data_IF_155125266856
#
_entry.id   IF_155125266856
#
_cell.length_a   1.000
_cell.length_b   1.000
_cell.length_c   1.000
_cell.angle_alpha   90.00
_cell.angle_beta   90.00
_cell.angle_gamma   90.00
#
_symmetry.space_group_name_H-M   'P 1'
#
loop_
_entity.id
_entity.type
_entity.pdbx_description
1 polymer ?
#
# COMPACT_ATOMS: atom_id res chain seq x y z
N UNK A 1 4.92 31.44 6.95
CA UNK A 1 5.30 30.09 6.67
C UNK A 1 6.67 29.64 7.37
N UNK A 2 6.88 29.10 8.13
CA UNK A 2 7.62 28.86 8.93
C UNK A 2 9.14 28.19 8.06
N UNK A 3 10.26 28.05 8.28
CA UNK A 3 11.18 27.00 7.59
C UNK A 3 10.83 25.80 7.82
N UNK A 4 10.26 25.09 8.98
CA UNK A 4 9.89 23.85 8.81
C UNK A 4 8.66 23.57 8.37
N UNK A 5 7.90 24.42 8.25
CA UNK A 5 6.78 24.51 7.28
C UNK A 5 7.63 24.05 5.85
N UNK A 6 8.40 24.32 5.63
CA UNK A 6 8.96 24.36 3.90
C UNK A 6 9.91 22.84 3.99
N UNK A 7 10.20 23.10 4.82
CA UNK A 7 10.81 21.00 4.49
C UNK A 7 9.71 20.01 4.76
N UNK A 8 8.83 20.14 5.73
CA UNK A 8 7.71 19.35 5.57
C UNK A 8 7.29 19.45 4.37
N UNK A 9 6.78 20.34 3.56
CA UNK A 9 6.34 20.64 2.58
C UNK A 9 7.16 19.76 1.29
N UNK A 10 8.15 20.15 1.29
CA UNK A 10 9.52 19.65 0.53
C UNK A 10 9.47 17.95 0.55
N UNK A 11 9.68 17.48 1.92
CA UNK A 11 9.83 16.35 2.53
C UNK A 11 8.36 15.34 2.00
N UNK A 12 7.60 15.24 1.66
CA UNK A 12 6.20 14.97 1.27
C UNK A 12 6.71 13.03 0.90
N UNK A 13 7.32 12.64 0.64
CA UNK A 13 8.03 11.41 0.26
C UNK A 13 9.98 10.40 1.43
N UNK A 14 9.64 11.84 2.61
CA UNK A 14 11.29 11.40 3.42
C UNK A 14 10.30 10.79 4.29
N UNK A 15 11.06 9.75 5.19
CA UNK A 15 10.35 9.60 7.09
C UNK A 15 10.69 10.50 7.95
N UNK A 16 9.83 10.83 8.84
CA UNK A 16 10.03 11.75 9.73
C UNK A 16 11.41 11.99 10.52
N UNK A 17 11.80 10.89 10.67
CA UNK A 17 13.55 10.62 11.07
C UNK A 17 14.19 11.69 10.15
N UNK A 18 14.23 11.70 8.93
CA UNK A 18 15.08 12.11 7.54
C UNK A 18 14.70 13.97 7.38
N UNK A 19 13.15 14.33 8.17
CA UNK A 19 12.87 15.65 8.21
C UNK A 19 13.75 15.92 9.33
N UNK A 20 13.49 15.09 10.44
CA UNK A 20 14.54 15.65 11.66
C UNK A 20 16.08 16.12 11.41
N UNK A 21 16.83 15.00 10.23
CA UNK A 21 18.07 15.74 10.08
C UNK A 21 18.50 16.75 9.32
N UNK A 22 17.49 17.00 8.46
CA UNK A 22 17.20 18.07 7.61
C UNK A 22 17.03 19.32 8.44
N UNK A 23 17.06 19.47 10.05
CA UNK A 23 16.73 20.86 10.35
C UNK A 23 17.80 21.13 10.73
N UNK A 24 17.80 22.13 10.86
CA UNK A 24 19.26 23.17 11.82
C UNK A 24 19.56 23.09 13.09
N UNK A 25 18.17 22.77 13.85
CA UNK A 25 17.96 22.73 15.14
C UNK A 25 17.81 21.11 15.32
N UNK A 26 17.85 20.35 16.41
CA UNK A 26 18.35 18.96 17.26
C UNK A 26 16.48 19.43 17.26
N UNK A 27 15.51 19.35 16.65
CA UNK A 27 13.61 19.03 16.58
C UNK A 27 13.21 17.72 17.09
N UNK A 28 12.64 17.42 18.44
CA UNK A 28 12.05 16.03 18.31
C UNK A 28 10.55 15.60 17.14
N UNK A 29 10.87 14.39 17.02
CA UNK A 29 10.12 13.83 16.21
C UNK A 29 8.60 13.75 16.33
N UNK A 30 8.18 14.19 17.64
CA UNK A 30 7.20 14.34 18.36
C UNK A 30 6.21 16.12 17.57
N UNK A 31 7.24 17.01 16.98
CA UNK A 31 7.35 18.19 17.28
C UNK A 31 6.97 18.13 15.63
N UNK A 32 7.45 17.74 14.92
CA UNK A 32 7.33 17.16 13.67
C UNK A 32 6.00 17.00 13.00
N UNK A 33 5.62 15.59 13.70
CA UNK A 33 4.29 14.98 13.68
C UNK A 33 3.18 16.13 13.53
N UNK A 34 3.07 16.71 14.87
CA UNK A 34 2.21 17.87 15.33
C UNK A 34 2.36 19.14 14.18
N UNK A 35 3.15 19.62 13.44
CA UNK A 35 3.22 20.19 12.37
C UNK A 35 2.77 19.86 11.26
N UNK A 36 2.64 19.00 10.75
CA UNK A 36 2.40 17.69 9.68
C UNK A 36 0.98 18.00 9.88
N UNK A 37 0.49 17.61 10.95
CA UNK A 37 -1.07 17.52 11.63
C UNK A 37 -1.65 18.56 11.58
N UNK A 38 -1.29 20.13 11.62
CA UNK A 38 -1.69 21.17 11.52
C UNK A 38 -1.52 21.73 10.26
N UNK A 39 -0.91 21.41 8.96
CA UNK A 39 -0.64 21.68 7.68
C UNK A 39 -1.98 20.27 6.87
N UNK A 40 -2.75 19.83 8.12
CA UNK A 40 -3.25 19.04 7.13
C UNK A 40 -3.19 17.60 6.83
N UNK A 41 -1.71 17.33 7.15
CA UNK A 41 -1.04 16.01 6.20
C UNK A 41 -0.87 14.90 6.78
N UNK A 42 -1.31 13.52 6.32
CA UNK A 42 -1.52 13.03 7.03
C UNK A 42 -0.47 11.76 6.88
N UNK A 43 0.41 10.93 7.71
CA UNK A 43 1.21 10.20 7.36
C UNK A 43 0.78 8.97 6.75
N UNK A 44 1.09 8.55 5.45
CA UNK A 44 0.71 7.55 5.21
C UNK A 44 1.71 6.36 5.02
N UNK A 45 1.67 5.04 5.13
CA UNK A 45 3.11 3.92 4.50
C UNK A 45 2.83 3.97 2.97
N UNK A 46 4.01 4.37 3.06
CA UNK A 46 4.46 4.71 1.59
C UNK A 46 4.00 3.05 1.00
N UNK A 47 3.11 3.58 -0.15
CA UNK A 47 2.95 2.12 -1.06
C UNK A 47 4.32 1.53 -2.05
N UNK A 48 4.54 0.71 -1.92
CA UNK A 48 5.69 0.01 -3.22
C UNK A 48 5.17 0.44 -4.21
N UNK A 49 5.55 1.41 -5.28
CA UNK A 49 5.36 1.46 -6.48
C UNK A 49 5.44 0.52 -7.06
N UNK A 50 4.32 0.05 -8.25
CA UNK A 50 4.53 -1.12 -8.87
C UNK A 50 5.54 -0.92 -9.86
N UNK A 51 6.35 -1.47 -10.84
CA UNK A 51 7.58 -1.25 -11.63
C UNK A 51 6.85 -1.22 -13.65
N UNK A 52 6.60 0.06 -13.23
CA UNK A 52 6.13 0.76 -14.44
C UNK A 52 6.74 0.53 -16.03
N UNK A 53 6.66 -1.34 -16.09
CA UNK A 53 7.62 -1.77 -17.01
C UNK A 53 6.13 -1.17 -18.48
N UNK A 54 4.98 -1.29 -18.10
CA UNK A 54 4.32 -1.31 -18.93
C UNK A 54 3.29 0.16 -19.90
N UNK A 55 3.92 1.11 -19.19
CA UNK A 55 3.87 2.64 -19.62
C UNK A 55 3.76 2.65 -21.16
N UNK A 56 4.92 2.05 -21.71
CA UNK A 56 5.32 2.25 -23.18
C UNK A 56 3.90 1.52 -23.86
N UNK A 57 3.65 0.34 -23.57
CA UNK A 57 2.42 -0.59 -24.35
C UNK A 57 1.41 0.31 -23.95
N UNK A 58 1.13 0.85 -22.50
CA UNK A 58 -0.01 1.76 -22.25
C UNK A 58 0.26 2.64 -23.43
N UNK A 59 0.94 3.41 -23.14
CA UNK A 59 0.81 4.52 -24.47
C UNK A 59 0.40 4.48 -25.57
N UNK A 60 1.83 3.55 -26.42
CA UNK A 60 0.81 2.79 -27.67
C UNK A 60 0.08 2.42 -27.71
N UNK A 61 -1.13 2.08 -27.15
CA UNK A 61 -2.12 1.31 -27.20
C UNK A 61 -3.55 2.05 -26.49
N UNK A 62 -3.26 3.43 -26.27
CA UNK A 62 -4.07 4.15 -25.28
C UNK A 62 -5.51 4.48 -26.11
N UNK A 63 -4.80 4.34 -27.46
CA UNK A 63 -6.18 4.85 -28.40
C UNK A 63 -7.14 3.52 -28.92
N UNK A 64 -7.13 2.10 -28.62
CA UNK A 64 -7.26 0.40 -28.97
C UNK A 64 -9.02 1.15 -28.20
N UNK A 65 -9.80 0.56 -28.76
CA UNK A 65 -11.55 0.61 -28.97
C UNK A 65 -10.90 -0.86 -28.54
N UNK A 66 -12.65 -1.16 -27.96
CA UNK A 66 -12.95 -2.36 -27.82
C UNK A 66 -12.98 -3.29 -28.60
N UNK A 67 -13.30 -3.42 -29.87
CA UNK A 67 -13.09 -3.90 -31.39
C UNK A 67 -11.40 -4.69 -30.93
N UNK A 68 -10.35 -3.89 -30.96
CA UNK A 68 -8.77 -3.70 -30.90
C UNK A 68 -8.39 -4.57 -29.95
N UNK A 69 -9.16 -4.62 -28.93
CA UNK A 69 -8.83 -5.77 -27.61
C UNK A 69 -9.40 -6.91 -27.96
N UNK A 70 -10.44 -7.15 -28.63
CA UNK A 70 -11.27 -7.98 -29.10
C UNK A 70 -10.27 -8.92 -29.78
N UNK A 71 -9.72 -8.70 -30.49
CA UNK A 71 -8.65 -9.18 -31.76
C UNK A 71 -7.47 -9.79 -31.02
N UNK A 72 -7.15 -9.22 -29.71
CA UNK A 72 -6.34 -9.69 -29.17
C UNK A 72 -6.06 -11.27 -28.45
N UNK A 73 -5.39 -11.80 -29.20
CA UNK A 73 -5.05 -13.79 -28.11
C UNK A 73 -4.41 -13.24 -26.98
N UNK A 74 -4.93 -13.46 -25.61
CA UNK A 74 -4.49 -13.61 -24.69
C UNK A 74 -3.97 -14.82 -24.21
N UNK A 75 -2.41 -15.16 -23.88
CA UNK A 75 -2.28 -16.62 -23.06
C UNK A 75 -1.68 -16.17 -21.61
N UNK A 76 -2.42 -17.24 -20.72
CA UNK A 76 -1.89 -16.87 -19.51
C UNK A 76 -1.16 -17.87 -19.27
N UNK A 77 -0.48 -18.40 -18.22
CA UNK A 77 -0.06 -19.59 -17.79
C UNK A 77 -0.41 -19.31 -15.93
N UNK A 78 -1.33 -20.25 -15.45
CA UNK A 78 -1.97 -20.61 -14.02
C UNK A 78 -1.54 -21.28 -13.43
N UNK A 79 -0.84 -21.57 -12.59
CA UNK A 79 -0.29 -22.69 -11.29
C UNK A 79 -1.72 -23.19 -11.14
N UNK A 80 -1.57 -24.68 -11.15
CA UNK A 80 -2.64 -24.92 -10.29
C UNK A 80 -1.91 -25.80 -9.09
N UNK A 81 -2.23 -25.45 -7.92
CA UNK A 81 -1.92 -25.94 -6.46
C UNK A 81 -3.04 -27.19 -6.05
N UNK A 82 -2.71 -28.15 -6.19
CA UNK A 82 -3.87 -29.42 -5.28
C UNK A 82 -3.28 -29.28 -4.14
N UNK A 83 -4.11 -29.58 -3.06
CA UNK A 83 -3.66 -29.42 -1.30
C UNK A 83 -3.21 -28.25 -0.78
N UNK A 84 -3.42 -26.76 -1.87
CA UNK A 84 -3.08 -25.60 -0.44
C UNK A 84 -4.48 -25.41 0.10
N UNK A 85 -4.49 -25.23 1.48
CA UNK A 85 -5.64 -24.91 2.07
C UNK A 85 -5.74 -23.67 1.85
N UNK A 86 -6.57 -23.27 0.97
CA UNK A 86 -6.70 -21.95 0.37
C UNK A 86 -7.84 -21.06 1.54
N UNK A 87 -8.49 -21.93 2.43
CA UNK A 87 -9.18 -21.14 3.65
C UNK A 87 -8.76 -20.78 4.50
N UNK A 88 -8.44 -19.32 4.83
CA UNK A 88 -8.78 -18.55 6.27
C UNK A 88 -9.70 -19.22 6.79
N UNK A 89 -9.90 -20.35 7.64
CA UNK A 89 -10.76 -20.67 8.28
C UNK A 89 -11.40 -20.21 9.15
N UNK A 90 -13.02 -19.41 8.50
CA UNK A 90 -13.36 -18.56 9.64
C UNK A 90 -13.98 -19.31 10.56
N UNK A 91 -13.78 -18.32 11.69
CA UNK A 91 -14.12 -19.56 13.43
C UNK A 91 -15.34 -18.39 13.35
N UNK A 92 -16.66 -18.91 14.19
CA UNK A 92 -17.10 -18.05 15.04
C UNK A 92 -16.71 -17.85 16.17
N UNK A 93 -16.48 -16.98 17.22
CA UNK A 93 -16.02 -16.50 18.30
C UNK A 93 -16.38 -14.93 18.95
N UNK A 94 -16.54 -15.50 20.18
CA UNK A 94 -16.85 -13.66 21.18
C UNK A 94 -15.73 -13.29 21.00
N UNK A 95 -15.93 -11.79 20.92
CA UNK A 95 -14.57 -10.74 20.95
C UNK A 95 -13.25 -11.28 21.80
N UNK A 96 -13.57 -11.79 22.64
CA UNK A 96 -12.23 -12.05 23.83
C UNK A 96 -11.94 -13.34 23.91
N UNK A 97 -11.92 -14.35 22.92
CA UNK A 97 -11.74 -15.73 22.98
C UNK A 97 -10.87 -16.03 21.78
N UNK A 98 -9.81 -16.31 22.16
CA UNK A 98 -8.22 -16.86 21.10
C UNK A 98 -8.83 -17.85 20.18
N UNK A 99 -8.67 -17.72 18.76
CA UNK A 99 -9.38 -18.78 17.79
C UNK A 99 -8.53 -19.91 17.92
N UNK A 100 -9.49 -21.10 18.45
CA UNK A 100 -8.81 -22.00 18.49
C UNK A 100 -9.51 -22.78 17.66
N UNK A 101 -8.01 -24.11 17.08
CA UNK A 101 -8.21 -24.90 16.19
C UNK A 101 -9.30 -26.36 16.24
N UNK A 102 -9.98 -26.19 17.55
CA UNK A 102 -10.77 -27.18 17.67
C UNK A 102 -12.39 -26.56 17.30
N UNK A 103 -12.53 -25.41 17.24
CA UNK A 103 -13.81 -24.79 16.59
C UNK A 103 -13.79 -24.79 15.10
N UNK A 104 -12.96 -25.38 14.22
CA UNK A 104 -12.98 -25.84 12.73
C UNK A 104 -14.23 -26.94 12.95
N UNK A 105 -15.31 -26.22 12.44
CA UNK A 105 -16.50 -27.41 11.73
C UNK A 105 -16.08 -27.98 10.59
N UNK A 106 -15.40 -29.38 11.00
CA UNK A 106 -15.07 -30.04 10.11
C UNK A 106 -15.89 -30.58 9.27
N UNK A 107 -16.47 -30.01 8.05
CA UNK A 107 -17.33 -30.93 7.21
C UNK A 107 -16.51 -31.82 7.00
N UNK A 108 -16.97 -32.85 7.37
CA UNK A 108 -16.72 -34.61 6.28
C UNK A 108 -17.12 -34.96 4.91
#
# INVERSE_FOLDING_TARGET
MTEQDRIITQGCRLMVAQVTDLMTHQVLTCTIKREIHKLGKQLHIALKKPYLRHLAFAQAHCHWTINDCAQVLWTDELAFELGKKVDRVRVWRMPQEKAKLENLAVNH
#
